data_IF_294394792493
#
_entry.id   IF_294394792493
#
_cell.length_a   1.000
_cell.length_b   1.000
_cell.length_c   1.000
_cell.angle_alpha   90.00
_cell.angle_beta   90.00
_cell.angle_gamma   90.00
#
_symmetry.space_group_name_H-M   'P 1'
#
loop_
_entity.id
_entity.type
_entity.pdbx_description
1 polymer ?
#
# COMPACT_ATOMS: atom_id res chain seq x y z
N UNK A 1 3.60 -5.38 10.01
CA UNK A 1 3.73 -3.78 9.93
C UNK A 1 2.29 -3.48 9.53
N UNK A 2 1.35 -2.39 10.13
CA UNK A 2 -0.02 -2.20 9.10
C UNK A 2 0.00 -1.11 8.17
N UNK A 3 -0.16 -1.26 7.07
CA UNK A 3 0.21 -0.19 5.62
C UNK A 3 -1.60 0.54 5.53
N UNK A 4 -1.83 2.04 5.86
CA UNK A 4 -2.96 2.39 4.90
C UNK A 4 -2.78 2.44 3.52
N UNK A 5 -3.84 1.96 2.69
CA UNK A 5 -3.70 1.97 1.40
C UNK A 5 -5.08 2.48 0.53
N UNK A 6 -4.77 3.48 -0.01
CA UNK A 6 -5.60 4.18 -0.85
C UNK A 6 -6.02 3.28 -1.93
N UNK A 7 -7.60 3.39 -1.97
CA UNK A 7 -8.11 2.52 -3.50
C UNK A 7 -8.91 3.51 -4.26
N UNK A 8 -8.44 3.88 -5.33
CA UNK A 8 -9.14 4.43 -6.30
C UNK A 8 -9.66 3.77 -7.78
N UNK A 9 -11.14 3.95 -7.53
CA UNK A 9 -11.80 3.30 -8.71
C UNK A 9 -11.27 4.47 -10.02
N UNK A 10 -10.73 4.32 -11.65
CA UNK A 10 -11.18 4.61 -12.36
C UNK A 10 -12.10 3.84 -13.43
N UNK A 11 -12.06 4.10 -14.37
CA UNK A 11 -13.63 4.03 -15.78
C UNK A 11 -13.44 2.12 -16.22
N UNK A 12 -12.51 1.70 -15.86
CA UNK A 12 -12.02 0.35 -16.26
C UNK A 12 -11.01 0.02 -15.60
N UNK A 13 -11.04 1.02 -14.39
CA UNK A 13 -9.44 0.12 -13.62
C UNK A 13 -9.58 0.61 -12.62
N UNK A 14 -9.08 -0.02 -11.93
CA UNK A 14 -8.18 0.41 -9.81
C UNK A 14 -6.67 0.79 -9.55
N UNK A 15 -6.68 1.14 -9.08
CA UNK A 15 -5.38 1.81 -8.71
C UNK A 15 -5.53 1.44 -7.20
N UNK A 16 -4.31 1.58 -6.50
CA UNK A 16 -4.19 1.77 -4.97
C UNK A 16 -2.64 2.59 -4.84
N UNK A 17 -2.58 3.21 -3.76
CA UNK A 17 -1.90 4.01 -3.02
C UNK A 17 -1.52 4.36 -2.23
N UNK A 18 -0.06 4.13 -1.41
CA UNK A 18 0.55 3.94 -0.24
C UNK A 18 0.97 5.34 0.22
N UNK A 19 0.20 6.51 0.83
CA UNK A 19 0.73 7.51 1.40
C UNK A 19 1.64 7.38 1.88
N UNK A 20 1.99 6.33 3.23
CA UNK A 20 3.75 6.28 3.76
C UNK A 20 4.54 6.26 3.20
N UNK A 21 4.52 5.44 1.92
CA UNK A 21 5.87 4.90 0.92
C UNK A 21 5.41 5.24 -0.37
N UNK A 22 5.99 6.56 -0.69
CA UNK A 22 5.97 7.30 -1.60
C UNK A 22 6.22 6.51 -3.06
N UNK A 23 5.91 6.70 -4.10
CA UNK A 23 6.58 5.10 -5.20
C UNK A 23 5.83 4.29 -4.97
N UNK A 24 5.82 3.80 -3.76
CA UNK A 24 4.27 2.61 -3.80
C UNK A 24 3.04 2.54 -4.28
N UNK A 25 3.11 2.23 -5.61
CA UNK A 25 1.51 2.14 -6.33
C UNK A 25 1.34 1.36 -6.96
N UNK A 26 -0.24 0.70 -7.10
CA UNK A 26 -0.14 -0.57 -8.21
C UNK A 26 -1.62 -0.59 -8.81
N UNK A 27 -1.93 -0.79 -10.15
CA UNK A 27 -2.72 -1.20 -10.96
C UNK A 27 -3.25 -1.88 -11.44
N UNK A 28 -4.26 -2.25 -11.20
CA UNK A 28 -5.01 -3.65 -12.19
C UNK A 28 -6.58 -3.41 -12.60
N UNK A 29 -6.63 -4.20 -13.24
CA UNK A 29 -8.60 -4.47 -13.45
C UNK A 29 -9.39 -4.86 -12.81
N UNK A 30 -8.78 -5.73 -11.39
CA UNK A 30 -9.75 -5.51 -10.38
C UNK A 30 -9.35 -5.16 -9.09
N UNK A 31 -10.47 -5.54 -8.47
CA UNK A 31 -10.15 -4.67 -6.59
C UNK A 31 -9.44 -5.98 -5.45
N UNK A 32 -9.33 -6.96 -6.20
CA UNK A 32 -8.34 -8.25 -5.44
C UNK A 32 -7.28 -8.48 -6.18
N UNK A 33 -7.17 -8.07 -7.76
CA UNK A 33 -5.50 -7.82 -8.38
C UNK A 33 -4.83 -6.90 -8.07
N UNK A 34 -5.47 -5.63 -7.56
CA UNK A 34 -4.47 -4.45 -7.07
C UNK A 34 -4.63 -4.71 -5.50
N UNK A 35 -5.29 -5.60 -4.65
CA UNK A 35 -4.71 -5.62 -3.57
C UNK A 35 -3.69 -6.63 -3.31
N UNK A 36 -3.63 -7.77 -4.18
CA UNK A 36 -2.15 -8.49 -4.32
C UNK A 36 -0.97 -8.03 -4.48
N UNK A 37 -1.22 -6.99 -5.84
CA UNK A 37 -0.16 -6.64 -6.28
C UNK A 37 0.49 -5.38 -5.31
N UNK A 38 -0.19 -4.42 -4.69
CA UNK A 38 -0.20 -3.74 -3.55
C UNK A 38 0.39 -4.29 -2.41
N UNK A 39 -0.12 -4.96 -1.82
CA UNK A 39 0.65 -6.19 -0.54
C UNK A 39 2.41 -6.57 -1.17
N UNK A 40 2.35 -7.23 -1.81
CA UNK A 40 3.50 -7.85 -2.59
C UNK A 40 4.74 -6.31 -3.07
N UNK A 41 4.04 -5.33 -3.92
CA UNK A 41 4.71 -4.03 -3.54
C UNK A 41 5.80 -3.43 -2.13
N UNK A 42 4.80 -3.70 -1.31
CA UNK A 42 4.91 -3.47 0.24
C UNK A 42 5.89 -4.22 0.62
N UNK A 43 5.50 -5.59 0.50
CA UNK A 43 6.88 -6.36 0.94
C UNK A 43 8.29 -6.17 0.33
N UNK A 44 8.06 -5.90 -0.94
CA UNK A 44 9.21 -6.02 -1.77
C UNK A 44 9.88 -4.57 -1.75
N UNK A 45 9.18 -3.46 -0.93
CA UNK A 45 10.00 -2.30 -1.09
C UNK A 45 10.37 -2.45 0.28
N UNK A 46 9.72 -3.00 1.51
CA UNK A 46 10.22 -3.65 2.87
C UNK A 46 11.68 -3.73 2.91
N UNK A 47 11.59 -5.33 2.18
CA UNK A 47 12.54 -6.21 2.05
C UNK A 47 13.94 -4.89 1.66
N UNK A 48 13.61 -4.46 0.50
CA UNK A 48 14.83 -3.62 -0.35
C UNK A 48 15.41 -2.75 0.67
N UNK A 49 14.40 -1.79 1.46
CA UNK A 49 14.92 -0.80 2.57
C UNK A 49 15.93 -1.51 3.65
N UNK A 50 15.55 -2.95 4.11
CA UNK A 50 15.91 -3.69 5.14
C UNK A 50 17.48 -4.50 4.46
N UNK A 51 17.62 -4.58 3.24
CA UNK A 51 18.74 -5.16 2.35
C UNK A 51 19.49 -3.81 2.94
N UNK A 52 19.16 -2.95 2.46
CA UNK A 52 20.02 -1.22 1.89
C UNK A 52 20.46 -0.99 3.67
N UNK A 53 20.29 -1.39 4.42
CA UNK A 53 20.02 -0.77 5.95
C UNK A 53 19.50 0.33 6.17
N UNK A 54 18.38 0.50 5.48
CA UNK A 54 17.79 1.90 5.56
C UNK A 54 16.48 1.77 6.52
N UNK A 55 16.54 2.83 7.31
CA UNK A 55 15.04 2.93 8.31
C UNK A 55 13.81 2.72 7.44
N UNK A 56 12.96 1.87 7.47
CA UNK A 56 11.69 1.43 7.33
C UNK A 56 10.63 2.27 7.82
N UNK A 57 10.25 3.27 7.44
CA UNK A 57 9.46 4.35 7.40
C UNK A 57 8.08 4.13 8.51
N UNK A 58 8.26 4.41 10.35
CA UNK A 58 7.34 3.93 10.84
C UNK A 58 5.41 4.02 10.73
N UNK A 59 5.38 3.66 10.30
CA UNK A 59 3.70 3.88 9.60
C UNK A 59 3.09 4.97 10.35
N UNK A 60 2.76 5.85 9.67
CA UNK A 60 1.52 6.61 10.91
C UNK A 60 0.44 6.23 10.71
N UNK A 61 -0.26 6.01 11.88
CA UNK A 61 -1.52 5.65 12.56
C UNK A 61 -2.79 6.60 11.70
N UNK A 62 -3.26 6.02 11.10
CA UNK A 62 -4.93 6.53 10.82
C UNK A 62 -5.26 6.87 11.74
N UNK A 63 -5.07 8.69 11.65
CA UNK A 63 -6.53 9.37 12.31
C UNK A 63 -7.75 8.79 11.54
N UNK A 64 -8.32 7.10 11.62
CA UNK A 64 -9.70 6.98 10.86
C UNK A 64 -10.76 7.98 10.97
N UNK A 65 -11.01 8.72 10.01
CA UNK A 65 -12.46 9.82 9.91
C UNK A 65 -12.99 9.19 8.84
N UNK A 66 -12.35 8.48 8.03
CA UNK A 66 -12.94 8.70 6.27
C UNK A 66 -12.97 7.22 5.85
N UNK A 67 -13.97 6.54 5.42
CA UNK A 67 -14.81 4.99 5.37
C UNK A 67 -13.93 4.65 4.06
N UNK A 68 -13.13 4.75 3.09
CA UNK A 68 -12.45 4.59 2.08
C UNK A 68 -11.14 4.02 2.28
N UNK A 69 -10.55 3.76 3.41
CA UNK A 69 -8.85 3.80 3.39
C UNK A 69 -8.86 1.79 3.85
N UNK A 70 -8.55 0.73 3.31
CA UNK A 70 -8.26 -0.39 3.46
C UNK A 70 -6.37 -0.57 4.08
N UNK A 71 -6.60 -1.12 5.34
CA UNK A 71 -5.24 -1.53 6.05
C UNK A 71 -4.92 -2.81 5.53
N UNK A 72 -3.90 -2.63 4.94
CA UNK A 72 -2.79 -3.86 4.23
C UNK A 72 -2.08 -4.25 5.57
N UNK A 73 -2.28 -5.82 6.36
CA UNK A 73 -1.37 -5.84 7.47
C UNK A 73 -0.17 -6.91 6.53
N UNK A 74 0.87 -6.76 6.57
CA UNK A 74 2.26 -7.14 6.38
C UNK A 74 2.77 -8.14 7.73
N UNK A 75 3.02 -9.26 7.53
CA UNK A 75 3.81 -9.93 8.98
C UNK A 75 5.01 -9.58 9.26
#
# INVERSE_FOLDING_TARGET
MEYVVIFEKGENSYGASVPDLPGCIAVGKTMEEVKALIAEAIEFHIEGLREDGDIVPAVVKPHCSKRSECIVRTD
#
